data_IF_353603856989
#
_entry.id   IF_353603856989
#
_cell.length_a   1.000
_cell.length_b   1.000
_cell.length_c   1.000
_cell.angle_alpha   90.00
_cell.angle_beta   90.00
_cell.angle_gamma   90.00
#
_symmetry.space_group_name_H-M   'P 1'
#
loop_
_entity.id
_entity.type
_entity.pdbx_description
1 polymer ?
#
# COMPACT_ATOMS: atom_id res chain seq x y z
N UNK A 1 -20.56 -21.74 17.84
CA UNK A 1 -19.70 -20.23 18.50
C UNK A 1 -18.90 -20.02 18.06
N UNK A 2 -18.99 -18.91 16.85
CA UNK A 2 -17.58 -18.62 16.32
C UNK A 2 -16.72 -16.99 16.76
N UNK A 3 -16.25 -17.44 17.38
CA UNK A 3 -15.60 -16.05 18.32
C UNK A 3 -15.52 -14.92 16.69
N UNK A 4 -16.16 -13.53 17.02
CA UNK A 4 -16.44 -12.71 16.40
C UNK A 4 -14.66 -12.48 16.32
N UNK A 5 -14.09 -12.36 14.74
CA UNK A 5 -12.99 -11.21 14.87
C UNK A 5 -13.58 -10.08 14.70
N UNK A 6 -13.45 -9.26 16.11
CA UNK A 6 -13.86 -7.54 16.45
C UNK A 6 -12.27 -7.10 16.41
N UNK A 7 -11.65 -6.99 14.80
CA UNK A 7 -11.17 -5.90 14.69
C UNK A 7 -11.45 -4.53 14.65
N UNK A 8 -11.14 -4.31 15.98
CA UNK A 8 -11.69 -2.54 16.42
C UNK A 8 -10.87 -2.31 15.63
N UNK A 9 -11.55 -1.18 14.21
CA UNK A 9 -10.87 -0.51 13.54
C UNK A 9 -11.16 0.54 14.13
N UNK A 10 -11.08 1.18 15.04
CA UNK A 10 -11.10 2.53 15.71
C UNK A 10 -9.56 3.07 15.56
N UNK A 11 -9.20 3.98 14.95
CA UNK A 11 -7.90 5.38 15.17
C UNK A 11 -8.28 6.34 14.10
N UNK A 12 -8.91 7.47 14.41
CA UNK A 12 -8.32 8.54 14.06
C UNK A 12 -8.24 9.48 13.22
N UNK A 13 -9.04 9.70 12.49
CA UNK A 13 -8.35 11.48 12.13
C UNK A 13 -9.76 12.79 12.16
N UNK A 14 -9.49 13.33 13.25
CA UNK A 14 -10.39 14.77 12.93
C UNK A 14 -10.10 15.53 11.11
N UNK A 15 -10.73 15.93 10.50
CA UNK A 15 -11.16 16.68 10.03
C UNK A 15 -12.44 16.70 9.50
N UNK A 16 -13.19 16.64 10.28
CA UNK A 16 -15.10 17.46 10.07
C UNK A 16 -15.48 18.67 9.35
N UNK A 17 -14.34 19.03 9.09
CA UNK A 17 -14.68 20.11 7.62
C UNK A 17 -14.46 20.18 6.07
N UNK A 18 -13.97 19.10 5.43
CA UNK A 18 -14.05 18.34 4.16
C UNK A 18 -14.22 17.09 3.69
N UNK A 19 -15.33 16.82 4.37
CA UNK A 19 -15.79 14.98 3.66
C UNK A 19 -16.75 14.79 3.35
N UNK A 20 -15.72 14.55 1.88
CA UNK A 20 -15.89 14.76 0.55
C UNK A 20 -17.03 13.49 0.61
N UNK A 21 -18.03 13.39 -0.33
CA UNK A 21 -19.68 12.05 -0.32
C UNK A 21 -18.68 10.75 -0.84
N UNK A 22 -17.33 10.59 -0.82
CA UNK A 22 -16.53 9.49 -0.36
C UNK A 22 -16.09 8.88 0.42
N UNK A 23 -15.60 9.67 1.38
CA UNK A 23 -15.24 9.30 2.90
C UNK A 23 -17.04 8.41 3.40
N UNK A 24 -17.78 9.49 3.51
CA UNK A 24 -19.38 8.66 3.84
C UNK A 24 -19.88 7.36 2.68
N UNK A 25 -19.30 7.22 1.65
CA UNK A 25 -19.10 6.20 0.97
C UNK A 25 -18.13 5.15 1.42
N UNK A 26 -17.05 4.84 2.06
CA UNK A 26 -16.09 4.52 2.37
C UNK A 26 -16.24 4.15 4.04
N UNK A 27 -16.94 5.02 4.68
CA UNK A 27 -17.20 4.53 6.29
C UNK A 27 -17.81 3.81 6.36
N UNK A 28 -19.64 4.04 5.57
CA UNK A 28 -20.81 3.17 5.59
C UNK A 28 -20.41 2.12 4.58
N UNK A 29 -19.42 1.76 3.39
CA UNK A 29 -19.05 0.88 3.11
C UNK A 29 -18.40 -0.36 4.11
N UNK A 30 -17.80 0.01 5.40
CA UNK A 30 -17.10 -0.35 6.33
C UNK A 30 -18.32 -0.68 7.45
N UNK A 31 -18.81 -0.26 7.66
CA UNK A 31 -19.87 -0.04 9.22
C UNK A 31 -21.20 -1.44 8.84
N UNK A 32 -21.68 -1.79 7.31
CA UNK A 32 -22.08 -3.16 7.24
C UNK A 32 -21.14 -4.13 6.64
N UNK A 33 -20.22 -4.30 6.49
CA UNK A 33 -18.98 -5.32 5.87
C UNK A 33 -19.11 -6.06 7.33
N UNK A 34 -19.21 -7.21 6.68
CA UNK A 34 -19.44 -8.60 7.13
C UNK A 34 -19.10 -9.70 6.61
N UNK A 35 -17.20 -9.74 6.72
CA UNK A 35 -15.97 -10.65 5.83
C UNK A 35 -16.14 -11.93 6.45
N UNK A 36 -16.56 -12.91 5.50
CA UNK A 36 -16.90 -14.38 5.99
C UNK A 36 -15.39 -14.93 6.06
N UNK A 37 -14.36 -14.34 5.33
CA UNK A 37 -13.53 -15.04 5.52
C UNK A 37 -12.26 -13.98 5.59
N UNK A 38 -10.96 -13.95 6.22
CA UNK A 38 -9.82 -13.24 5.98
C UNK A 38 -9.15 -12.88 4.44
N UNK A 39 -9.29 -13.42 4.20
CA UNK A 39 -9.40 -13.02 2.43
C UNK A 39 -10.56 -12.08 1.94
N UNK A 40 -11.62 -12.47 2.13
CA UNK A 40 -13.01 -11.13 1.93
C UNK A 40 -12.05 -10.42 2.21
N UNK A 41 -12.13 -10.06 3.78
CA UNK A 41 -11.61 -8.66 4.20
C UNK A 41 -10.23 -7.98 3.52
N UNK A 42 -9.14 -8.78 3.11
CA UNK A 42 -8.13 -8.24 2.62
C UNK A 42 -8.48 -7.37 1.15
N UNK A 43 -8.89 -8.06 0.68
CA UNK A 43 -9.89 -7.75 -0.88
C UNK A 43 -11.02 -6.63 -0.68
N UNK A 44 -11.31 -6.36 0.23
CA UNK A 44 -12.56 -5.39 0.56
C UNK A 44 -11.70 -4.17 1.35
N UNK A 45 -10.28 -4.22 1.96
CA UNK A 45 -9.37 -3.37 2.19
C UNK A 45 -8.90 -2.73 1.13
N UNK A 46 -8.29 -4.16 0.09
CA UNK A 46 -7.47 -3.67 -0.88
C UNK A 46 -8.71 -2.80 -1.88
N UNK A 47 -9.77 -2.72 -2.11
CA UNK A 47 -10.45 -1.56 -3.12
C UNK A 47 -10.87 -0.51 -2.02
N UNK A 48 -11.15 -0.61 -0.86
CA UNK A 48 -10.69 0.49 -0.33
C UNK A 48 -9.75 1.34 -0.12
N UNK A 49 -8.07 1.14 -0.46
CA UNK A 49 -7.46 1.87 -0.52
C UNK A 49 -7.39 1.84 -2.40
N UNK A 50 -7.57 1.46 -2.86
CA UNK A 50 -7.62 1.47 -4.71
C UNK A 50 -8.56 2.70 -4.85
N UNK A 51 -9.92 2.78 -3.81
CA UNK A 51 -10.89 4.23 -3.93
C UNK A 51 -9.92 5.41 -3.62
N UNK A 52 -9.70 5.20 -2.66
CA UNK A 52 -8.51 6.39 -2.13
C UNK A 52 -7.37 7.12 -2.44
N UNK A 53 -6.71 5.94 -3.49
CA UNK A 53 -5.85 6.05 -4.44
C UNK A 53 -6.44 7.09 -5.77
N UNK A 54 -7.76 6.76 -6.22
CA UNK A 54 -8.46 7.49 -6.90
C UNK A 54 -9.02 8.46 -6.99
N UNK A 55 -9.44 9.43 -5.92
CA UNK A 55 -9.24 10.13 -4.89
C UNK A 55 -8.38 10.98 -4.33
N UNK A 56 -6.97 10.69 -5.03
CA UNK A 56 -5.71 11.25 -4.70
C UNK A 56 -5.44 11.34 -3.33
N UNK A 57 -5.76 10.66 -2.61
CA UNK A 57 -5.65 10.50 -1.10
C UNK A 57 -4.88 9.30 -0.53
N UNK A 58 -3.73 9.31 -1.20
CA UNK A 58 -2.74 8.48 -0.85
C UNK A 58 -2.64 7.87 0.57
N UNK A 59 -2.13 8.67 1.46
CA UNK A 59 -1.98 8.36 2.79
C UNK A 59 -3.10 7.75 3.20
N UNK A 60 -4.73 7.95 2.73
CA UNK A 60 -5.52 6.71 2.88
C UNK A 60 -5.89 5.84 2.59
N UNK A 61 -4.82 5.89 0.70
CA UNK A 61 -4.79 4.35 0.40
C UNK A 61 -4.00 3.85 1.01
N UNK A 62 -2.69 3.92 1.36
CA UNK A 62 -1.45 3.09 1.84
C UNK A 62 -1.78 2.65 2.91
N UNK A 63 -2.63 3.77 3.99
CA UNK A 63 -3.41 2.96 5.29
C UNK A 63 -4.30 1.82 4.99
N UNK A 64 -5.28 1.67 4.03
CA UNK A 64 -6.16 0.90 3.80
C UNK A 64 -5.30 -0.59 3.19
N UNK A 65 -3.99 -0.32 2.51
CA UNK A 65 -3.03 -0.80 1.81
C UNK A 65 -2.25 -2.01 2.78
N UNK A 66 -1.98 -1.48 4.08
CA UNK A 66 -1.18 -1.97 5.20
C UNK A 66 -1.91 -2.54 5.84
N UNK A 67 -3.19 -2.29 6.18
CA UNK A 67 -4.07 -3.48 6.38
C UNK A 67 -4.42 -4.65 6.09
N UNK A 68 -4.42 -4.66 4.59
CA UNK A 68 -4.69 -6.04 3.60
C UNK A 68 -3.66 -6.48 3.41
N UNK A 69 -2.57 -5.52 3.92
CA UNK A 69 -1.06 -6.44 3.34
C UNK A 69 -0.99 -7.62 5.01
N UNK A 70 -1.37 -6.70 6.26
CA UNK A 70 -1.18 -7.55 7.33
C UNK A 70 -1.98 -8.79 7.69
N UNK A 71 -3.56 -8.86 6.75
CA UNK A 71 -4.13 -9.19 6.72
C UNK A 71 -3.94 -10.49 6.06
N UNK A 72 -3.32 -10.05 4.68
CA UNK A 72 -2.37 -11.45 3.72
C UNK A 72 -1.23 -12.31 4.60
N UNK A 73 -0.84 -11.19 5.34
CA UNK A 73 0.26 -11.85 5.88
C UNK A 73 0.33 -12.91 7.12
N UNK A 74 -0.82 -12.44 7.68
CA UNK A 74 -1.43 -13.53 8.67
C UNK A 74 -1.88 -14.78 8.69
N UNK A 75 -2.75 -15.15 6.63
CA UNK A 75 -3.32 -16.21 6.47
C UNK A 75 -1.96 -16.49 5.38
N UNK A 76 -0.77 -15.83 5.73
CA UNK A 76 -0.19 -16.92 4.98
C UNK A 76 0.58 -16.51 3.35
N UNK A 77 -0.23 -15.41 2.53
CA UNK A 77 -0.36 -15.37 1.23
C UNK A 77 0.59 -14.25 0.82
N UNK A 78 1.79 -14.31 1.44
CA UNK A 78 3.31 -13.61 1.01
C UNK A 78 3.87 -13.76 -0.21
N UNK A 79 3.82 -15.03 -0.50
CA UNK A 79 4.03 -15.40 -2.05
C UNK A 79 2.74 -15.71 -2.83
N UNK A 80 1.86 -14.48 -2.76
CA UNK A 80 0.41 -14.64 -3.54
C UNK A 80 0.83 -13.26 -4.61
N UNK A 81 -0.03 -13.75 -5.92
CA UNK A 81 -0.18 -12.36 -6.82
C UNK A 81 -1.37 -11.54 -6.10
N UNK A 82 -1.76 -11.89 -5.34
CA UNK A 82 -2.80 -11.09 -4.33
C UNK A 82 -2.20 -9.84 -3.08
N UNK A 83 -0.92 -10.51 -2.84
CA UNK A 83 -0.47 -9.68 -1.93
C UNK A 83 0.96 -8.97 -2.70
N UNK A 84 1.29 -9.62 -3.74
CA UNK A 84 2.20 -8.46 -4.95
C UNK A 84 0.94 -7.32 -5.53
N UNK A 85 0.38 -7.66 -5.90
CA UNK A 85 -0.85 -6.61 -6.23
C UNK A 85 -0.93 -5.28 -4.99
N UNK A 86 -1.37 -5.72 -4.10
CA UNK A 86 -1.13 -4.63 -3.14
C UNK A 86 0.34 -3.96 -2.76
N UNK A 87 1.15 -4.59 -2.82
CA UNK A 87 2.77 -3.79 -2.74
C UNK A 87 2.61 -2.87 -3.83
N UNK A 88 2.40 -3.38 -4.89
CA UNK A 88 2.85 -2.47 -6.37
C UNK A 88 1.56 -1.54 -6.01
N UNK A 89 0.48 -1.16 -5.41
CA UNK A 89 -0.27 -0.61 -5.49
C UNK A 89 -0.08 0.71 -4.26
N UNK A 90 0.58 -0.11 -3.38
CA UNK A 90 1.61 0.84 -2.30
C UNK A 90 2.39 1.29 -2.73
N UNK A 91 3.16 0.68 -3.43
CA UNK A 91 4.14 1.61 -3.73
C UNK A 91 3.94 2.89 -5.21
N UNK A 92 2.98 2.69 -5.83
CA UNK A 92 2.46 3.53 -6.60
C UNK A 92 1.98 4.69 -5.65
N UNK A 93 1.51 4.60 -4.35
CA UNK A 93 0.93 5.64 -3.43
C UNK A 93 1.79 6.29 -2.86
N UNK A 94 2.89 6.13 -2.38
CA UNK A 94 4.33 6.20 -1.55
C UNK A 94 4.92 7.21 -2.87
N UNK A 95 5.44 6.82 -3.72
CA UNK A 95 6.23 7.27 -4.93
C UNK A 95 5.19 8.79 -5.20
N UNK A 96 3.97 8.72 -4.83
CA UNK A 96 2.88 10.06 -5.80
C UNK A 96 2.99 10.94 -4.32
N UNK A 97 3.45 10.40 -3.15
CA UNK A 97 4.04 11.24 -2.01
C UNK A 97 5.33 11.82 -1.81
N UNK A 98 5.90 10.70 -2.84
CA UNK A 98 7.55 11.65 -2.49
C UNK A 98 8.69 10.86 -1.89
N UNK A 99 7.72 9.65 -1.56
CA UNK A 99 8.28 8.61 -0.22
C UNK A 99 9.40 7.50 -1.58
N UNK A 100 10.22 7.97 -2.65
CA UNK A 100 10.37 7.49 -3.31
C UNK A 100 11.84 6.34 -2.98
N UNK A 101 12.19 6.49 -2.09
CA UNK A 101 12.52 5.12 -1.62
C UNK A 101 12.13 4.06 -0.91
N UNK A 102 10.94 4.33 -0.09
CA UNK A 102 9.89 3.40 0.16
C UNK A 102 8.84 2.64 -1.08
N UNK A 103 8.85 3.53 -1.52
CA UNK A 103 8.52 3.19 -2.84
C UNK A 103 9.40 1.97 -4.12
N UNK A 104 10.55 2.51 -4.30
CA UNK A 104 11.66 1.59 -4.64
C UNK A 104 11.82 0.23 -3.93
N UNK A 105 11.69 0.30 -2.47
CA UNK A 105 11.75 -1.11 -1.53
C UNK A 105 10.48 -2.17 -1.87
N UNK A 106 9.54 -1.21 -1.76
CA UNK A 106 8.05 -1.87 -2.49
C UNK A 106 7.81 -2.57 -3.92
N UNK A 107 8.63 -1.93 -4.67
CA UNK A 107 8.15 -2.14 -6.00
C UNK A 107 9.76 -3.82 -6.43
N UNK A 108 10.66 -3.43 -5.26
CA UNK A 108 11.79 -5.11 -5.94
C UNK A 108 11.17 -6.23 -5.37
N UNK A 109 10.52 -5.57 -3.99
CA UNK A 109 9.33 -6.68 -3.25
C UNK A 109 8.75 -7.27 -4.33
N UNK A 110 7.77 -6.91 -5.13
CA UNK A 110 6.37 -6.94 -6.00
C UNK A 110 7.59 -7.72 -7.43
N UNK A 111 8.42 -7.55 -7.45
CA UNK A 111 9.10 -8.18 -8.71
C UNK A 111 9.65 -9.70 -8.06
N UNK A 112 9.85 -9.62 -7.21
CA UNK A 112 10.68 -10.89 -6.57
C UNK A 112 9.42 -11.82 -6.25
N UNK A 113 8.21 -11.58 -5.42
CA UNK A 113 7.03 -12.03 -5.15
C UNK A 113 6.27 -12.93 -6.77
N UNK A 114 6.51 -11.89 -7.52
CA UNK A 114 5.74 -12.20 -9.01
C UNK A 114 7.00 -13.04 -9.57
N UNK A 115 7.98 -12.87 -9.47
CA UNK A 115 9.07 -13.99 -10.05
C UNK A 115 9.19 -15.42 -9.54
N UNK A 116 8.50 -15.48 -8.38
CA UNK A 116 8.80 -16.52 -7.69
C UNK A 116 7.40 -17.28 -7.57
N UNK A 117 6.60 -16.67 -8.20
CA UNK A 117 5.00 -17.17 -8.62
C UNK A 117 4.93 -17.90 -9.86
N UNK A 118 6.08 -17.60 -10.95
CA UNK A 118 6.18 -17.77 -12.04
C UNK A 118 4.96 -16.88 -13.10
N UNK A 119 4.56 -15.62 -12.11
CA UNK A 119 4.14 -14.56 -12.86
C UNK A 119 4.95 -13.13 -13.94
N UNK A 120 5.74 -13.76 -15.03
CA UNK A 120 7.14 -12.94 -15.03
C UNK A 120 6.22 -11.73 -15.94
N UNK A 121 5.37 -11.31 -16.51
CA UNK A 121 4.71 -10.58 -17.03
C UNK A 121 4.64 -9.40 -16.36
N UNK A 122 3.57 -10.04 -15.07
CA UNK A 122 3.78 -8.73 -14.06
C UNK A 122 5.23 -8.17 -13.63
N UNK A 123 5.95 -8.87 -13.02
CA UNK A 123 7.34 -9.16 -12.84
C UNK A 123 7.70 -7.60 -13.85
N UNK A 124 8.13 -8.30 -15.15
CA UNK A 124 8.50 -6.94 -16.42
C UNK A 124 7.88 -5.86 -16.50
N UNK A 125 6.41 -6.06 -15.81
CA UNK A 125 5.06 -4.72 -15.78
C UNK A 125 5.98 -3.61 -14.97
N UNK A 126 6.00 -4.57 -13.60
CA UNK A 126 6.56 -3.79 -12.53
C UNK A 126 8.42 -3.17 -11.99
N UNK A 127 9.08 -3.84 -13.00
CA UNK A 127 10.13 -3.16 -13.71
C UNK A 127 10.07 -1.65 -14.15
N UNK A 128 9.35 -2.06 -15.35
CA UNK A 128 9.11 -0.90 -16.59
C UNK A 128 8.95 0.20 -15.94
N UNK A 129 7.68 -0.09 -15.34
CA UNK A 129 6.79 1.22 -14.95
C UNK A 129 7.59 1.71 -13.14
N UNK A 130 7.68 0.92 -12.71
CA UNK A 130 8.38 1.48 -11.15
C UNK A 130 9.83 1.62 -11.19
N UNK A 131 10.38 0.10 -11.49
CA UNK A 131 11.95 0.50 -10.60
C UNK A 131 12.97 1.61 -10.93
N UNK A 132 12.91 1.48 -12.17
CA UNK A 132 14.49 2.67 -12.71
C UNK A 132 13.49 3.95 -12.36
N UNK A 133 12.10 3.90 -12.48
CA UNK A 133 12.45 5.56 -11.96
C UNK A 133 12.00 5.45 -10.51
N UNK A 134 11.51 4.93 -9.77
CA UNK A 134 11.91 5.49 -8.15
C UNK A 134 13.51 5.47 -7.81
N UNK A 135 14.45 4.22 -8.39
CA UNK A 135 15.36 4.30 -8.01
C UNK A 135 16.18 5.55 -8.74
N UNK A 136 15.54 5.94 -9.44
CA UNK A 136 16.59 7.68 -9.99
C UNK A 136 15.69 8.40 -8.91
N UNK A 137 14.74 8.73 -8.17
CA UNK A 137 14.12 9.90 -7.30
C UNK A 137 14.84 9.50 -6.13
N UNK A 138 14.68 8.29 -5.71
CA UNK A 138 15.36 7.72 -4.50
C UNK A 138 16.76 8.58 -4.58
N UNK A 139 17.56 8.31 -5.59
CA UNK A 139 18.81 8.61 -5.86
C UNK A 139 19.18 10.40 -5.30
N UNK A 140 18.18 10.97 -6.03
CA UNK A 140 17.70 12.40 -6.32
C UNK A 140 17.68 12.95 -4.95
N UNK A 141 16.95 12.23 -4.03
CA UNK A 141 16.64 12.68 -2.26
C UNK A 141 17.87 12.69 -2.01
N UNK A 142 18.76 11.55 -1.95
CA UNK A 142 19.80 11.22 -0.83
C UNK A 142 20.62 12.47 -1.41
N UNK A 143 21.00 12.91 -2.62
CA UNK A 143 21.71 13.97 -3.35
C UNK A 143 21.33 15.41 -2.60
N UNK A 144 20.31 15.45 -2.06
CA UNK A 144 19.79 17.01 -1.69
C UNK A 144 19.86 17.27 -0.27
N UNK A 145 20.27 15.67 0.39
CA UNK A 145 20.65 16.17 1.83
C UNK A 145 21.93 16.52 1.83
N UNK A 146 22.04 17.38 2.88
CA UNK A 146 23.32 18.33 2.88
C UNK A 146 24.63 17.73 3.15
N UNK A 147 25.43 17.24 2.76
CA UNK A 147 26.88 16.62 3.07
C UNK A 147 27.22 17.00 4.29
N UNK A 148 26.59 16.25 5.78
CA UNK A 148 27.49 16.43 6.47
C UNK A 148 28.90 15.89 6.35
N UNK A 149 29.92 17.18 5.87
CA UNK A 149 31.03 17.09 5.52
C UNK A 149 31.52 17.24 7.34
N UNK A 150 32.27 16.17 7.73
CA UNK A 150 32.72 15.71 8.84
C UNK A 150 33.41 16.38 8.22
N UNK A 151 33.66 17.65 9.44
CA UNK A 151 35.25 18.21 9.64
C UNK A 151 35.84 17.82 10.57
N UNK A 152 37.08 16.79 9.98
CA UNK A 152 37.63 16.05 10.57
C UNK A 152 39.16 17.33 11.38
N UNK A 153 38.66 17.91 12.58
CA UNK A 153 39.64 18.63 13.08
C UNK A 153 40.68 17.62 13.56
#
# INVERSE_FOLDING_TARGET
MNKLIKIALILSISTAIYAEPETNVIESSLKNYTPETDTQLANKLTALGSLKQKTRDYEGAIAFYDQSLAVRTKIGDKESAGYALVLYLKSISEFRLGKSCQALENIKEVIHVYQKIGDLDSALHAEEEGLKKYQEACGLAFAKQPSLTLNKD
#
